data_IF_535224067903
#
_entry.id   IF_535224067903
#
_cell.length_a   1.000
_cell.length_b   1.000
_cell.length_c   1.000
_cell.angle_alpha   90.00
_cell.angle_beta   90.00
_cell.angle_gamma   90.00
#
_symmetry.space_group_name_H-M   'P 1'
#
loop_
_entity.id
_entity.type
_entity.pdbx_description
1 polymer ?
#
# COMPACT_ATOMS: atom_id res chain seq x y z
N UNK A 1 38.77 48.51 -26.93
CA UNK A 1 37.41 48.15 -27.20
C UNK A 1 37.54 46.19 -27.11
N UNK A 2 37.35 45.81 -26.10
CA UNK A 2 37.26 44.64 -25.93
C UNK A 2 36.19 44.30 -25.70
N UNK A 3 35.68 42.85 -26.63
CA UNK A 3 34.62 42.54 -26.57
C UNK A 3 34.75 41.25 -25.79
N UNK A 4 34.10 40.86 -24.51
CA UNK A 4 33.88 39.55 -23.73
C UNK A 4 32.97 38.94 -24.57
N UNK A 5 33.90 37.73 -24.92
CA UNK A 5 33.09 36.44 -25.61
C UNK A 5 32.41 36.04 -24.10
N UNK A 6 31.28 36.07 -23.94
CA UNK A 6 30.25 34.73 -23.41
C UNK A 6 30.46 33.76 -23.74
N UNK A 7 31.44 32.89 -23.55
CA UNK A 7 31.43 31.25 -23.83
C UNK A 7 30.06 30.54 -22.62
N UNK A 8 28.79 30.67 -23.22
CA UNK A 8 28.13 29.35 -23.08
C UNK A 8 28.37 28.22 -22.19
N UNK A 9 28.65 28.23 -21.15
CA UNK A 9 29.44 26.70 -20.83
C UNK A 9 28.18 25.62 -21.07
N UNK A 10 28.46 24.53 -21.63
CA UNK A 10 27.80 23.54 -22.00
C UNK A 10 27.27 22.92 -20.79
N UNK A 11 26.41 22.79 -19.98
CA UNK A 11 26.50 22.05 -19.14
C UNK A 11 26.27 20.28 -18.99
N UNK A 12 26.52 20.17 -18.02
CA UNK A 12 27.20 18.87 -17.91
C UNK A 12 25.58 17.85 -17.60
N UNK A 13 25.91 17.30 -18.94
CA UNK A 13 24.30 15.74 -18.66
C UNK A 13 24.78 14.65 -18.40
N UNK A 14 24.45 14.37 -16.59
CA UNK A 14 25.09 13.11 -16.16
C UNK A 14 24.05 12.67 -16.37
N UNK A 15 23.75 11.18 -17.48
CA UNK A 15 23.37 10.08 -17.77
C UNK A 15 23.73 8.86 -16.47
N UNK A 16 22.79 8.63 -15.47
CA UNK A 16 22.97 7.73 -14.60
C UNK A 16 22.33 6.79 -15.04
N UNK A 17 23.40 5.83 -15.50
CA UNK A 17 22.63 4.17 -15.90
C UNK A 17 22.68 3.26 -14.29
N UNK A 18 21.50 3.64 -14.02
CA UNK A 18 21.64 2.05 -12.62
C UNK A 18 21.82 0.70 -13.44
N UNK A 19 22.51 0.13 -12.91
CA UNK A 19 23.09 -1.28 -13.35
C UNK A 19 22.16 -2.22 -12.59
N UNK A 20 20.67 -2.05 -12.32
CA UNK A 20 20.15 -2.57 -11.97
C UNK A 20 18.75 -2.38 -12.56
N UNK A 21 17.60 -3.22 -12.58
CA UNK A 21 16.03 -3.23 -12.89
C UNK A 21 15.47 -1.65 -12.63
N UNK A 22 14.84 -1.20 -13.32
CA UNK A 22 14.13 -0.17 -13.13
C UNK A 22 13.72 0.06 -11.99
N UNK A 23 13.54 1.24 -10.87
CA UNK A 23 12.81 1.35 -9.47
C UNK A 23 11.32 1.24 -10.41
N UNK A 24 10.69 0.17 -9.68
CA UNK A 24 9.58 -0.10 -9.55
C UNK A 24 8.37 0.31 -8.39
N UNK A 25 7.36 0.12 -8.47
CA UNK A 25 6.58 0.58 -7.12
C UNK A 25 5.68 1.70 -6.92
N UNK A 26 4.99 2.02 -6.13
CA UNK A 26 4.95 3.49 -5.71
C UNK A 26 4.11 3.91 -4.69
N UNK A 27 4.29 5.16 -4.36
CA UNK A 27 3.41 5.47 -2.88
C UNK A 27 2.13 5.80 -3.41
N UNK A 28 1.10 4.77 -3.19
CA UNK A 28 -0.08 4.76 -3.23
C UNK A 28 -0.97 6.00 -1.81
N UNK A 29 -1.63 7.13 -2.34
CA UNK A 29 -2.24 8.14 -1.42
C UNK A 29 -3.77 7.78 -1.57
N UNK A 30 -4.89 7.69 -0.68
CA UNK A 30 -6.30 8.21 -1.05
C UNK A 30 -7.34 7.10 -0.24
N UNK A 31 -8.90 7.27 -0.38
CA UNK A 31 -9.55 6.14 0.00
C UNK A 31 -9.60 5.24 -0.83
N UNK A 32 -8.87 5.44 -1.86
CA UNK A 32 -9.36 3.95 -2.69
C UNK A 32 -8.15 4.07 -4.34
N UNK A 33 -7.95 3.17 -4.70
CA UNK A 33 -6.88 3.31 -5.74
C UNK A 33 -6.81 1.33 -6.57
N UNK A 34 -5.78 1.42 -7.63
CA UNK A 34 -5.22 0.25 -8.32
C UNK A 34 -3.64 0.58 -8.85
N UNK A 35 -3.29 -0.60 -8.64
CA UNK A 35 -2.00 -0.61 -8.86
C UNK A 35 -1.61 -2.09 -9.69
N UNK A 36 -0.30 -2.49 -10.19
CA UNK A 36 0.00 -3.29 -11.01
C UNK A 36 1.27 -3.42 -10.78
N UNK A 37 1.50 -4.82 -11.45
CA UNK A 37 3.07 -5.36 -11.70
C UNK A 37 3.47 -4.89 -12.76
N UNK A 38 5.09 -4.46 -13.06
CA UNK A 38 5.54 -4.16 -13.92
C UNK A 38 5.19 -4.70 -14.91
N UNK A 39 4.95 -3.88 -16.21
CA UNK A 39 4.26 -4.74 -17.74
C UNK A 39 2.62 -4.96 -17.72
N UNK A 40 2.58 -5.43 -16.35
CA UNK A 40 1.17 -6.39 -16.91
C UNK A 40 0.03 -5.40 -17.75
N UNK A 41 -0.24 -6.44 -18.58
CA UNK A 41 -0.54 -7.84 -18.71
C UNK A 41 0.51 -8.66 -19.40
N UNK A 42 1.47 -8.12 -19.90
CA UNK A 42 2.54 -8.96 -20.43
C UNK A 42 3.67 -9.10 -18.71
N UNK A 43 4.68 -10.25 -19.25
CA UNK A 43 5.37 -10.61 -17.96
C UNK A 43 5.86 -9.66 -17.30
N UNK A 44 6.41 -9.66 -16.00
CA UNK A 44 6.69 -9.00 -15.26
C UNK A 44 8.75 -9.03 -15.70
N UNK A 45 9.59 -8.15 -15.18
CA UNK A 45 10.68 -8.09 -15.47
C UNK A 45 11.33 -9.18 -14.26
N UNK A 46 12.65 -9.90 -15.04
CA UNK A 46 13.36 -10.65 -13.91
C UNK A 46 14.38 -9.97 -12.96
N UNK A 47 14.78 -10.37 -11.82
CA UNK A 47 15.51 -10.17 -11.01
C UNK A 47 14.83 -8.23 -10.22
N UNK A 48 13.46 -8.29 -10.19
CA UNK A 48 12.74 -7.12 -9.81
C UNK A 48 12.50 -7.07 -8.18
N UNK A 49 12.73 -6.22 -7.82
CA UNK A 49 12.15 -5.89 -6.22
C UNK A 49 11.49 -4.69 -6.21
N UNK A 50 9.90 -4.76 -6.18
CA UNK A 50 9.36 -3.63 -6.41
C UNK A 50 8.19 -3.69 -5.32
N UNK A 51 7.92 -1.79 -4.52
CA UNK A 51 7.59 -2.42 -3.37
C UNK A 51 6.19 -1.07 -3.86
N UNK A 52 5.24 -1.43 -3.04
CA UNK A 52 4.01 -0.21 -3.18
C UNK A 52 3.17 -0.16 -1.69
N UNK A 53 3.58 1.22 -1.06
CA UNK A 53 3.14 1.72 0.15
C UNK A 53 2.08 2.42 0.30
N UNK A 54 0.58 1.69 0.43
CA UNK A 54 -0.20 2.15 0.55
C UNK A 54 -1.24 2.78 1.76
N UNK A 55 -1.43 4.26 1.71
CA UNK A 55 -1.90 5.19 2.97
C UNK A 55 -3.05 5.62 2.96
N UNK A 56 -4.14 5.09 3.32
CA UNK A 56 -5.87 5.26 3.81
C UNK A 56 -5.62 6.74 4.87
N UNK A 57 -6.61 7.47 4.56
CA UNK A 57 -6.99 8.55 6.08
C UNK A 57 -6.69 7.63 7.32
N UNK A 58 -6.16 8.46 8.30
CA UNK A 58 -6.29 7.99 9.71
C UNK A 58 -7.73 7.29 10.35
N UNK A 59 -7.63 6.58 11.06
CA UNK A 59 -8.36 5.84 11.32
C UNK A 59 -9.48 5.17 10.47
N UNK A 60 -8.77 4.58 9.17
CA UNK A 60 -9.29 3.94 8.80
C UNK A 60 -8.60 2.79 8.04
N UNK A 61 -8.73 1.49 7.66
CA UNK A 61 -8.04 0.46 7.23
C UNK A 61 -8.09 0.28 5.73
N UNK A 62 -6.87 -0.32 5.24
CA UNK A 62 -6.80 -0.62 4.04
C UNK A 62 -7.67 -1.83 3.85
N UNK A 63 -8.27 -2.12 2.90
CA UNK A 63 -8.43 -3.11 2.43
C UNK A 63 -8.29 -3.51 0.95
N UNK A 64 -6.98 -4.42 0.42
CA UNK A 64 -6.21 -4.76 -0.57
C UNK A 64 -7.10 -5.86 -0.99
N UNK A 65 -7.08 -6.24 -2.05
CA UNK A 65 -8.17 -7.30 -3.21
C UNK A 65 -7.00 -7.69 -4.40
N UNK A 66 -6.59 -8.78 -4.62
CA UNK A 66 -5.83 -8.93 -6.05
C UNK A 66 -6.75 -9.18 -6.69
N UNK A 67 -7.02 -8.99 -8.26
CA UNK A 67 -8.15 -9.26 -9.20
C UNK A 67 -7.69 -10.43 -10.03
N UNK A 68 -5.89 -10.10 -10.72
CA UNK A 68 -5.26 -10.54 -11.00
C UNK A 68 -4.30 -11.42 -10.13
N UNK A 69 -3.64 -12.82 -10.27
CA UNK A 69 -2.61 -12.92 -9.94
C UNK A 69 -1.80 -14.19 -10.89
N UNK A 70 -0.69 -14.38 -10.73
CA UNK A 70 0.07 -14.93 -12.18
C UNK A 70 1.37 -14.82 -11.64
N UNK A 71 2.35 -15.52 -10.76
CA UNK A 71 3.49 -15.53 -9.84
C UNK A 71 4.14 -16.69 -10.34
N UNK A 72 5.16 -16.82 -10.63
CA UNK A 72 5.79 -18.08 -11.12
C UNK A 72 6.50 -18.61 -9.38
N UNK A 73 5.98 -19.79 -9.17
CA UNK A 73 6.46 -20.15 -7.50
C UNK A 73 8.06 -20.61 -7.31
N UNK A 74 8.64 -20.46 -8.25
CA UNK A 74 10.04 -21.27 -8.49
C UNK A 74 10.98 -20.53 -7.68
N UNK A 75 10.71 -19.08 -7.81
CA UNK A 75 11.53 -18.06 -7.29
C UNK A 75 11.09 -16.32 -7.12
N UNK A 76 9.57 -16.49 -7.50
CA UNK A 76 8.96 -14.80 -7.12
C UNK A 76 7.60 -15.30 -6.09
N UNK A 77 7.90 -13.90 -5.80
CA UNK A 77 6.40 -14.27 -4.29
C UNK A 77 6.17 -12.60 -4.38
N UNK A 78 4.81 -12.37 -3.80
CA UNK A 78 4.30 -11.54 -3.22
C UNK A 78 4.46 -11.40 -1.78
N UNK A 79 5.27 -10.68 -1.20
CA UNK A 79 4.67 -10.44 0.44
C UNK A 79 4.02 -9.12 0.80
N UNK A 80 2.92 -9.41 1.37
CA UNK A 80 1.92 -7.78 2.03
C UNK A 80 1.96 -8.10 3.41
N UNK A 81 2.20 -7.01 3.67
CA UNK A 81 2.61 -6.58 5.45
C UNK A 81 1.73 -5.24 5.90
N UNK A 82 1.48 -5.52 7.45
CA UNK A 82 0.21 -4.67 8.21
C UNK A 82 1.29 -3.31 8.66
N UNK A 83 1.56 -2.54 7.97
CA UNK A 83 2.33 -1.54 7.99
C UNK A 83 2.99 -0.54 6.69
N UNK A 84 3.45 0.48 7.49
CA UNK A 84 4.73 1.10 6.31
C UNK A 84 5.60 0.58 5.41
N UNK A 85 6.27 -0.78 5.49
CA UNK A 85 7.13 -1.19 5.31
C UNK A 85 7.85 -2.39 5.66
N UNK A 86 8.59 -3.20 5.09
CA UNK A 86 8.59 -4.72 5.35
C UNK A 86 8.80 -5.12 6.59
N UNK A 87 9.54 -4.44 7.68
CA UNK A 87 9.80 -4.51 8.84
C UNK A 87 8.22 -4.87 10.09
N UNK A 88 7.13 -4.27 8.66
CA UNK A 88 6.04 -4.55 9.72
C UNK A 88 5.50 -6.26 10.06
N UNK A 89 4.26 -6.73 10.45
CA UNK A 89 4.04 -7.64 10.53
C UNK A 89 3.37 -8.55 8.89
N UNK A 90 4.21 -9.46 8.55
CA UNK A 90 3.70 -10.06 7.39
C UNK A 90 2.13 -10.75 7.55
N UNK A 91 1.66 -10.30 6.39
CA UNK A 91 -0.17 -10.95 6.63
C UNK A 91 -0.40 -11.52 5.28
N UNK A 92 0.37 -11.60 4.40
CA UNK A 92 0.63 -12.52 3.35
C UNK A 92 1.78 -12.91 2.99
N UNK A 93 2.09 -13.75 1.61
CA UNK A 93 3.49 -14.68 1.23
C UNK A 93 2.52 -15.82 0.24
N UNK A 94 2.42 -15.41 -0.99
CA UNK A 94 2.18 -16.10 -1.86
C UNK A 94 2.77 -16.18 -3.27
N UNK A 95 2.68 -16.70 -4.42
CA UNK A 95 2.77 -17.35 -5.80
C UNK A 95 1.54 -17.81 -6.59
N UNK A 96 1.91 -18.61 -7.30
CA UNK A 96 0.41 -18.81 -8.29
C UNK A 96 -0.02 -18.12 -8.87
N UNK A 97 -1.50 -19.14 -9.26
CA UNK A 97 -1.99 -18.04 -10.27
C UNK A 97 -3.78 -18.69 -9.68
N UNK A 98 -4.07 -17.44 -9.44
CA UNK A 98 -5.54 -17.32 -8.58
C UNK A 98 -6.77 -16.77 -9.18
N UNK A 99 -7.25 -17.60 -9.56
CA UNK A 99 -8.78 -17.07 -10.48
C UNK A 99 -9.91 -16.76 -9.43
N UNK A 100 -9.92 -16.53 -8.39
CA UNK A 100 -10.58 -15.98 -7.03
C UNK A 100 -9.85 -14.99 -6.47
N UNK A 101 -10.59 -13.68 -6.48
CA UNK A 101 -10.38 -12.51 -5.56
C UNK A 101 -9.60 -12.86 -3.94
N UNK A 102 -8.50 -12.88 -4.14
CA UNK A 102 -7.59 -12.56 -2.74
C UNK A 102 -7.39 -11.41 -1.90
N UNK A 103 -7.97 -11.27 -0.58
CA UNK A 103 -8.34 -10.03 0.20
C UNK A 103 -7.19 -9.97 1.35
N UNK A 104 -6.92 -8.98 1.76
CA UNK A 104 -6.33 -8.57 2.99
C UNK A 104 -6.35 -7.56 3.84
N UNK A 105 -6.77 -7.34 5.03
CA UNK A 105 -6.98 -6.11 5.43
C UNK A 105 -6.01 -5.39 6.70
N UNK A 106 -5.61 -4.37 6.51
CA UNK A 106 -4.81 -4.23 7.49
C UNK A 106 -5.19 -3.66 8.70
N UNK A 107 -4.67 -3.55 9.93
CA UNK A 107 -5.22 -2.91 11.28
C UNK A 107 -5.02 -1.28 11.70
N UNK A 108 -4.17 -0.90 10.85
CA UNK A 108 -3.43 0.60 11.11
C UNK A 108 -4.34 1.27 9.27
N UNK A 109 -3.62 2.27 9.14
CA UNK A 109 -4.35 3.13 7.90
C UNK A 109 -3.19 2.81 6.70
N UNK A 110 -2.27 1.93 6.91
CA UNK A 110 -1.10 2.07 5.94
C UNK A 110 -0.94 0.21 5.60
N UNK A 111 -0.66 0.17 4.60
CA UNK A 111 -0.38 -1.26 3.90
C UNK A 111 0.88 -1.53 3.24
N UNK A 112 1.90 -2.23 3.23
CA UNK A 112 3.15 -2.55 2.10
C UNK A 112 3.06 -4.11 1.64
N UNK A 113 3.06 -3.74 0.17
CA UNK A 113 3.28 -4.89 -0.73
C UNK A 113 4.55 -4.64 -1.23
N UNK A 114 5.35 -6.19 -1.43
CA UNK A 114 6.27 -6.16 -2.06
C UNK A 114 6.21 -7.13 -3.58
N UNK A 115 7.04 -7.12 -4.40
CA UNK A 115 6.74 -8.24 -5.66
C UNK A 115 8.46 -8.34 -5.30
N UNK A 116 8.69 -9.57 -5.49
CA UNK A 116 9.94 -10.44 -5.24
C UNK A 116 10.04 -10.61 -6.76
N UNK A 117 11.25 -11.00 -7.89
CA UNK A 117 11.36 -11.76 -9.15
C UNK A 117 12.62 -12.76 -9.13
N UNK A 118 13.02 -13.51 -9.41
CA UNK A 118 14.67 -14.39 -9.81
C UNK A 118 14.56 -13.84 -11.49
N UNK A 119 15.49 -14.70 -11.98
CA UNK A 119 16.03 -14.77 -13.19
C UNK A 119 15.12 -15.51 -14.13
N UNK A 120 14.20 -16.37 -13.90
CA UNK A 120 13.57 -17.52 -14.41
C UNK A 120 12.29 -17.24 -14.45
N UNK A 121 11.50 -17.44 -15.34
CA UNK A 121 10.19 -18.05 -15.52
C UNK A 121 9.17 -16.83 -15.62
N UNK A 122 9.73 -15.96 -15.85
CA UNK A 122 8.29 -14.30 -15.39
C UNK A 122 6.87 -14.90 -16.08
N UNK A 123 6.23 -14.31 -15.30
CA UNK A 123 4.79 -14.54 -15.37
C UNK A 123 4.00 -12.88 -15.83
N UNK A 124 2.60 -13.32 -16.05
CA UNK A 124 2.04 -11.77 -15.96
C UNK A 124 1.83 -10.83 -15.02
N UNK A 125 2.15 -11.58 -14.12
CA UNK A 125 1.95 -10.47 -12.85
C UNK A 125 0.54 -10.14 -12.11
N UNK A 126 0.29 -9.55 -11.71
CA UNK A 126 -0.89 -8.94 -10.83
C UNK A 126 -1.44 -7.74 -11.13
N UNK A 127 -2.77 -7.67 -10.93
CA UNK A 127 -3.26 -6.58 -10.82
C UNK A 127 -4.44 -6.26 -9.08
N UNK A 128 -4.28 -5.09 -8.83
CA UNK A 128 -4.66 -5.30 -7.50
C UNK A 128 -5.16 -3.66 -6.88
N UNK A 129 -6.28 -3.64 -6.12
CA UNK A 129 -7.52 -2.98 -5.80
C UNK A 129 -7.04 -2.35 -4.39
N UNK A 130 -7.35 -1.51 -3.90
CA UNK A 130 -6.92 -1.04 -2.53
C UNK A 130 -8.79 0.06 -1.69
N UNK A 131 -9.37 -0.66 -1.16
CA UNK A 131 -10.09 0.55 -1.09
C UNK A 131 -9.62 0.70 0.92
N UNK A 132 -10.39 2.01 1.54
CA UNK A 132 -10.59 2.18 2.97
C UNK A 132 -11.85 1.23 3.41
N UNK A 133 -11.59 0.47 4.62
CA UNK A 133 -12.78 -0.08 5.65
C UNK A 133 -13.09 1.15 6.97
N UNK A 134 -14.02 1.88 6.78
CA UNK A 134 -14.34 2.72 8.33
C UNK A 134 -14.56 1.76 9.29
N UNK A 135 -13.11 1.75 10.17
CA UNK A 135 -13.32 1.63 11.38
C UNK A 135 -15.17 1.98 11.94
N UNK A 136 -16.09 1.81 12.76
CA UNK A 136 -16.68 2.50 13.50
C UNK A 136 -15.98 2.83 14.52
N UNK A 137 -15.83 4.53 14.47
CA UNK A 137 -15.36 5.28 15.48
C UNK A 137 -16.10 4.39 17.14
N UNK A 138 -15.00 4.11 17.45
CA UNK A 138 -15.88 3.97 18.66
C UNK A 138 -16.45 5.28 19.39
N UNK A 139 -17.99 5.63 19.69
CA UNK A 139 -18.75 6.26 20.05
C UNK A 139 -17.79 6.03 21.32
N UNK A 140 -17.16 7.01 21.98
CA UNK A 140 -17.09 7.05 23.37
C UNK A 140 -18.25 8.43 23.59
N UNK A 141 -19.06 7.25 24.33
CA UNK A 141 -20.47 7.83 25.08
C UNK A 141 -19.97 8.43 26.22
N UNK A 142 -19.60 9.60 25.97
CA UNK A 142 -18.88 10.44 27.16
C UNK A 142 -20.37 10.77 27.59
N UNK A 143 -20.25 9.72 28.58
CA UNK A 143 -21.73 10.02 29.39
C UNK A 143 -21.55 11.25 30.17
N UNK A 144 -22.06 12.12 30.01
CA UNK A 144 -22.13 13.50 30.94
C UNK A 144 -22.50 12.96 32.01
N UNK A 145 -21.75 13.21 32.94
CA UNK A 145 -21.89 13.07 34.35
C UNK A 145 -23.14 14.08 35.02
N UNK A 146 -24.14 14.54 34.26
CA UNK A 146 -24.67 15.44 34.34
C UNK A 146 -25.93 14.46 34.09
N UNK A 147 -26.19 13.46 33.07
CA UNK A 147 -27.77 12.63 33.62
C UNK A 147 -27.67 11.39 34.39
N UNK A 148 -26.48 11.38 35.05
CA UNK A 148 -26.49 10.19 36.02
C UNK A 148 -26.94 11.08 37.43
N UNK A 149 -26.97 12.00 37.11
CA UNK A 149 -27.74 12.72 38.57
C UNK A 149 -28.58 13.54 38.33
N UNK A 150 -29.58 13.10 37.38
CA UNK A 150 -30.88 13.41 36.74
C UNK A 150 -32.10 12.07 37.74
N UNK A 151 -31.33 10.93 37.53
CA UNK A 151 -32.32 9.47 37.62
C UNK A 151 -31.82 9.65 39.09
N UNK A 152 -31.56 10.08 39.91
CA UNK A 152 -31.32 9.94 41.62
C UNK A 152 -32.14 10.63 41.75
N UNK A 153 -33.36 11.96 42.04
CA UNK A 153 -34.09 12.65 42.34
C UNK A 153 -35.06 12.65 42.09
N UNK A 154 -35.58 11.23 41.76
CA UNK A 154 -37.27 10.80 41.39
C UNK A 154 -37.93 9.96 42.13
N UNK A 155 -37.07 9.48 43.38
CA UNK A 155 -37.65 8.03 44.05
C UNK A 155 -37.78 8.83 45.29
N UNK A 156 -37.80 10.26 45.64
CA UNK A 156 -37.79 10.45 47.10
C UNK A 156 -39.16 11.48 47.17
N UNK A 157 -40.22 11.53 46.69
CA UNK A 157 -41.24 12.15 46.69
C UNK A 157 -42.36 10.92 46.39
N UNK A 158 -42.44 9.72 47.96
CA UNK A 158 -43.56 9.52 48.04
C UNK A 158 -43.73 8.70 49.71
N UNK A 159 -44.03 9.55 50.59
CA UNK A 159 -44.22 9.05 51.90
C UNK A 159 -44.98 10.17 52.66
#
# INVERSE_FOLDING_TARGET
MTTDGSGTEKGFEARFRANGPPPCGSILTGESGEFKSPNFPENYPSNAECTWTITVPEHQQVSLQFQSLDIDCAGDFIEVHDGSDGSARKIGHFCGTADSIMGFNSTGNQMYVKLTTDGSNQQEGFEAKFNTIKTAAGKSICLSIREFLGLFQLSLLII
#
